data_IF_366557298819
#
_entry.id   IF_366557298819
#
_cell.length_a   1.000
_cell.length_b   1.000
_cell.length_c   1.000
_cell.angle_alpha   90.00
_cell.angle_beta   90.00
_cell.angle_gamma   90.00
#
_symmetry.space_group_name_H-M   'P 1'
#
loop_
_entity.id
_entity.type
_entity.pdbx_description
1 polymer ?
#
# COMPACT_ATOMS: atom_id res chain seq x y z
N UNK A 1 2.81 19.18 15.86
CA UNK A 1 2.19 17.59 16.32
C UNK A 1 1.36 17.50 14.80
N UNK A 2 0.88 16.56 14.45
CA UNK A 2 0.21 16.50 13.18
C UNK A 2 -0.90 15.08 13.74
N UNK A 3 -2.00 14.29 13.02
CA UNK A 3 -2.30 13.58 12.98
C UNK A 3 -1.31 12.09 12.34
N UNK A 4 -2.09 11.35 13.38
CA UNK A 4 -0.77 9.87 13.08
C UNK A 4 -0.46 9.10 11.93
N UNK A 5 0.03 8.93 10.70
CA UNK A 5 0.36 8.75 9.78
C UNK A 5 -0.32 7.45 9.35
N UNK A 6 -1.05 7.17 8.40
CA UNK A 6 -2.35 5.95 7.91
C UNK A 6 -1.49 5.05 6.54
N UNK A 7 -1.10 4.11 6.87
CA UNK A 7 -0.59 3.61 5.42
C UNK A 7 -0.96 2.53 4.70
N UNK A 8 -1.48 2.52 3.63
CA UNK A 8 -2.61 1.37 3.58
C UNK A 8 -2.05 0.59 2.58
N UNK A 9 -0.51 0.29 2.48
CA UNK A 9 0.39 -0.57 1.97
C UNK A 9 1.19 -1.19 2.52
N UNK A 10 1.92 -2.15 3.75
CA UNK A 10 2.93 -2.37 4.46
C UNK A 10 3.02 -4.14 4.34
N UNK A 11 4.15 -4.31 3.17
CA UNK A 11 4.52 -5.87 3.07
C UNK A 11 4.91 -6.02 4.23
N UNK A 12 5.76 -5.87 4.63
CA UNK A 12 6.63 -6.16 5.83
C UNK A 12 7.39 -4.95 6.37
N UNK A 13 7.78 -5.24 7.35
CA UNK A 13 8.76 -4.37 8.59
C UNK A 13 10.23 -4.63 9.14
N UNK A 14 11.71 -4.42 9.30
CA UNK A 14 12.63 -4.37 10.04
C UNK A 14 12.51 -6.33 10.08
N UNK A 15 12.71 -6.39 8.99
CA UNK A 15 13.11 -7.93 9.03
C UNK A 15 12.05 -9.28 9.12
N UNK A 16 10.43 -8.55 9.03
CA UNK A 16 8.97 -9.35 8.95
C UNK A 16 8.56 -9.47 7.92
N UNK A 17 8.71 -10.59 7.19
CA UNK A 17 7.81 -10.24 5.91
C UNK A 17 6.29 -10.88 6.31
N UNK A 18 5.17 -10.38 5.56
CA UNK A 18 4.24 -10.63 6.33
C UNK A 18 3.46 -11.51 5.43
N UNK A 19 4.03 -11.77 4.31
CA UNK A 19 3.60 -13.08 3.31
C UNK A 19 4.50 -14.47 3.36
N UNK A 20 5.53 -14.46 4.23
CA UNK A 20 6.63 -15.16 4.62
C UNK A 20 5.33 -16.38 5.09
N UNK A 21 6.34 -17.73 4.79
CA UNK A 21 5.87 -18.83 5.83
C UNK A 21 6.10 -18.93 7.01
N UNK A 22 7.17 -17.91 7.36
CA UNK A 22 7.80 -18.42 8.67
C UNK A 22 6.75 -16.87 9.87
N UNK A 23 6.28 -16.07 9.01
CA UNK A 23 5.36 -15.47 10.19
C UNK A 23 4.80 -15.41 10.84
N UNK A 24 4.94 -14.77 12.15
CA UNK A 24 4.01 -14.84 13.27
C UNK A 24 3.60 -13.66 14.14
N UNK A 25 2.46 -14.11 14.71
CA UNK A 25 1.91 -13.04 16.03
C UNK A 25 2.73 -11.77 16.55
N UNK A 26 4.30 -12.73 17.10
CA UNK A 26 5.18 -12.04 17.62
C UNK A 26 5.89 -11.03 16.62
N UNK A 27 5.98 -11.91 15.71
CA UNK A 27 6.58 -10.91 13.94
C UNK A 27 5.75 -9.62 14.00
N UNK A 28 4.47 -9.61 13.82
CA UNK A 28 3.64 -8.85 13.16
C UNK A 28 3.99 -7.34 14.55
N UNK A 29 4.02 -8.12 15.93
CA UNK A 29 4.39 -7.08 17.25
C UNK A 29 5.79 -6.58 17.46
N UNK A 30 7.06 -6.71 16.31
CA UNK A 30 7.95 -6.80 16.14
C UNK A 30 8.24 -5.67 15.18
N UNK A 31 7.29 -6.17 14.04
CA UNK A 31 7.45 -4.72 12.92
C UNK A 31 6.13 -3.84 13.26
N UNK A 32 5.35 -3.70 14.18
CA UNK A 32 4.39 -2.65 14.51
C UNK A 32 5.13 -1.78 15.68
N UNK A 33 6.41 -2.33 16.03
CA UNK A 33 7.42 -1.20 17.11
C UNK A 33 8.40 -0.79 16.18
N UNK A 34 8.82 -1.14 14.90
CA UNK A 34 9.17 -0.17 14.24
C UNK A 34 8.41 0.56 13.12
N UNK A 35 7.82 0.50 13.25
CA UNK A 35 6.51 1.12 11.98
C UNK A 35 5.96 2.19 12.81
N UNK A 36 5.63 2.17 13.89
CA UNK A 36 5.67 3.37 14.94
C UNK A 36 6.82 4.35 15.37
N UNK A 37 7.90 3.85 15.37
CA UNK A 37 9.12 4.88 15.05
C UNK A 37 9.03 5.85 13.84
N UNK A 38 8.22 5.43 13.08
CA UNK A 38 8.06 6.37 11.74
C UNK A 38 6.62 6.74 11.46
N UNK A 39 6.13 6.99 12.89
CA UNK A 39 4.71 7.59 13.30
C UNK A 39 3.94 7.28 12.00
N UNK A 40 3.72 5.73 11.38
CA UNK A 40 2.46 5.51 11.30
C UNK A 40 1.58 4.89 12.53
N UNK A 41 0.24 4.98 13.07
CA UNK A 41 -0.30 4.85 13.68
C UNK A 41 -1.40 4.00 13.45
N UNK A 42 -1.87 3.72 12.20
CA UNK A 42 -3.01 2.66 11.27
C UNK A 42 -1.90 2.42 9.85
N UNK A 43 -2.10 1.39 10.37
CA UNK A 43 -1.76 0.72 8.45
C UNK A 43 -2.07 -0.64 8.28
N UNK A 44 -2.44 -0.78 6.74
CA UNK A 44 -3.02 -2.18 6.48
C UNK A 44 -1.87 -3.26 6.45
N UNK A 45 -1.49 -4.14 7.27
CA UNK A 45 -0.41 -5.25 6.59
C UNK A 45 -1.04 -6.16 5.72
N UNK A 46 -0.22 -5.53 4.26
CA UNK A 46 -0.83 -6.27 2.90
C UNK A 46 -0.04 -7.50 2.33
N UNK A 47 -1.04 -8.93 2.08
CA UNK A 47 -0.21 -10.19 1.93
C UNK A 47 -0.20 -10.01 0.04
N UNK A 48 1.11 -10.43 -0.18
CA UNK A 48 1.03 -10.43 -1.29
C UNK A 48 0.80 -11.44 -2.56
N UNK A 49 0.75 -11.75 -3.60
CA UNK A 49 0.71 -13.01 -4.65
C UNK A 49 1.32 -13.87 -4.14
N UNK A 50 0.84 -15.03 -3.38
CA UNK A 50 1.49 -16.05 -2.97
C UNK A 50 0.68 -17.47 -3.05
N UNK A 51 0.58 -18.69 -2.79
CA UNK A 51 -0.16 -20.27 -3.02
C UNK A 51 -1.55 -19.40 -2.07
N UNK A 52 -2.35 -20.68 -2.60
CA UNK A 52 -3.64 -20.68 -1.40
C UNK A 52 -3.14 -20.68 -0.15
N UNK A 53 -2.46 -21.52 0.40
CA UNK A 53 -2.28 -22.32 1.33
C UNK A 53 -1.86 -21.46 2.44
N UNK A 54 -0.89 -20.70 2.26
CA UNK A 54 0.10 -19.73 2.43
C UNK A 54 -0.64 -18.35 2.76
N UNK A 55 -1.78 -18.12 1.60
CA UNK A 55 -2.11 -16.65 2.05
C UNK A 55 -3.35 -17.20 3.08
N UNK A 56 -4.04 -18.34 3.38
CA UNK A 56 -5.37 -18.33 4.40
C UNK A 56 -4.46 -18.63 5.56
N UNK A 57 -3.38 -19.54 5.43
CA UNK A 57 -2.29 -19.69 6.35
C UNK A 57 -2.17 -17.93 7.16
N UNK A 58 -1.53 -17.43 6.37
CA UNK A 58 -0.90 -15.96 6.87
C UNK A 58 -2.40 -15.12 7.33
N UNK A 59 -3.30 -15.27 6.58
CA UNK A 59 -4.48 -14.21 7.24
C UNK A 59 -5.08 -14.73 8.68
N UNK A 60 -5.38 -16.18 8.47
CA UNK A 60 -5.60 -16.89 9.96
C UNK A 60 -4.66 -16.17 11.00
N UNK A 61 -2.90 -16.43 10.44
CA UNK A 61 -2.15 -15.22 11.90
C UNK A 61 -2.26 -13.92 12.20
N UNK A 62 -2.47 -12.90 10.74
CA UNK A 62 -3.04 -11.59 10.94
C UNK A 62 -4.16 -11.71 11.63
N UNK A 63 -5.16 -12.55 11.32
CA UNK A 63 -6.53 -12.25 12.40
C UNK A 63 -6.23 -12.40 13.92
N UNK A 64 -5.42 -13.38 13.90
CA UNK A 64 -4.77 -13.91 15.51
C UNK A 64 -4.03 -12.18 16.10
N UNK A 65 -3.48 -11.86 15.56
CA UNK A 65 -2.67 -10.88 16.00
C UNK A 65 -3.68 -9.53 16.45
N UNK A 66 -4.85 -9.21 16.08
CA UNK A 66 -5.85 -8.92 16.76
C UNK A 66 -6.54 -8.91 17.75
N UNK A 67 -6.37 -10.17 18.66
CA UNK A 67 -6.37 -10.38 20.07
C UNK A 67 -5.41 -9.33 20.66
N UNK A 68 -4.52 -8.87 20.21
CA UNK A 68 -3.37 -8.15 21.21
C UNK A 68 -3.89 -6.70 20.99
N UNK A 69 -4.57 -5.75 21.84
CA UNK A 69 -5.40 -4.74 22.39
C UNK A 69 -4.46 -3.63 21.20
N UNK A 70 -3.62 -3.78 21.39
CA UNK A 70 -2.45 -2.58 20.42
C UNK A 70 -2.69 -2.64 19.05
N UNK A 71 -2.25 -3.58 18.26
CA UNK A 71 -2.53 -4.48 17.14
C UNK A 71 -3.77 -3.90 16.85
N UNK A 72 -4.91 -4.28 17.41
CA UNK A 72 -6.18 -4.28 17.09
C UNK A 72 -6.76 -3.07 16.88
N UNK A 73 -5.70 -1.70 17.70
CA UNK A 73 -5.80 -0.69 17.85
C UNK A 73 -5.47 0.18 16.55
N UNK A 74 -4.28 -0.29 15.59
CA UNK A 74 -3.48 -0.35 15.17
C UNK A 74 -3.59 -0.65 13.35
N UNK A 75 -4.57 -1.69 13.29
CA UNK A 75 -4.97 -2.07 12.10
C UNK A 75 -6.39 -2.78 12.23
N UNK A 76 -6.87 -1.05 11.45
CA UNK A 76 -8.32 -1.88 11.00
C UNK A 76 -8.69 -2.76 10.11
N UNK A 77 -7.59 -3.10 9.30
CA UNK A 77 -7.81 -4.40 8.62
C UNK A 77 -6.80 -4.54 7.32
N UNK A 78 -6.80 -5.41 6.46
CA UNK A 78 -6.08 -6.01 5.83
C UNK A 78 -5.91 -5.61 3.94
N UNK A 79 -5.40 -5.79 3.36
CA UNK A 79 -4.86 -5.34 2.14
C UNK A 79 -4.56 -6.87 1.82
N UNK A 80 -5.21 -7.75 0.13
CA UNK A 80 -4.78 -8.72 -0.46
C UNK A 80 -4.16 -7.95 -1.57
N UNK A 81 -2.77 -7.81 -2.23
CA UNK A 81 -2.22 -7.26 -3.48
C UNK A 81 -1.72 -8.67 -4.47
N UNK A 82 -2.77 -8.79 -5.23
CA UNK A 82 -2.75 -10.17 -6.20
C UNK A 82 -3.45 -11.42 -5.06
N UNK A 83 -3.50 -12.42 -5.51
CA UNK A 83 -2.97 -13.18 -7.06
C UNK A 83 -3.59 -12.31 -8.02
N UNK A 84 -4.38 -11.92 -8.19
CA UNK A 84 -5.62 -11.82 -9.62
C UNK A 84 -4.61 -10.31 -10.10
N UNK A 85 -3.42 -10.73 -10.61
CA UNK A 85 -2.25 -9.44 -11.27
C UNK A 85 -2.05 -9.75 -12.94
N UNK A 86 -2.22 -9.48 -13.47
CA UNK A 86 -2.06 -9.38 -15.04
C UNK A 86 -0.56 -10.69 -15.28
N UNK A 87 -0.49 -11.46 -16.36
CA UNK A 87 0.08 -12.09 -16.13
C UNK A 87 1.62 -11.33 -17.44
N UNK A 88 1.08 -10.61 -17.74
CA UNK A 88 1.90 -10.05 -19.15
C UNK A 88 3.21 -9.38 -18.17
N UNK A 89 4.32 -9.63 -19.67
CA UNK A 89 5.78 -9.11 -18.92
C UNK A 89 5.64 -7.95 -18.78
N UNK A 90 6.35 -7.42 -17.21
CA UNK A 90 6.53 -5.97 -17.00
C UNK A 90 5.35 -5.72 -16.00
N UNK A 91 4.13 -6.47 -16.52
CA UNK A 91 2.84 -5.74 -15.68
C UNK A 91 2.60 -6.65 -14.11
N UNK A 92 3.51 -7.57 -13.93
CA UNK A 92 3.22 -8.24 -12.94
C UNK A 92 4.22 -8.02 -12.01
N UNK A 93 5.44 -7.04 -11.91
CA UNK A 93 6.33 -6.74 -11.12
C UNK A 93 7.21 -7.84 -11.16
N UNK A 94 7.28 -8.03 -9.05
CA UNK A 94 8.35 -8.98 -9.25
C UNK A 94 7.33 -10.09 -8.22
N UNK A 95 6.16 -9.99 -8.51
CA UNK A 95 5.11 -11.12 -7.49
C UNK A 95 5.16 -12.16 -8.40
N UNK A 96 5.66 -13.82 -7.36
CA UNK A 96 5.42 -14.89 -7.73
C UNK A 96 4.55 -15.24 -9.13
N UNK A 97 5.28 -15.55 -10.85
CA UNK A 97 4.76 -15.86 -11.86
C UNK A 97 3.88 -16.94 -11.39
N UNK A 98 3.82 -17.88 -11.26
CA UNK A 98 3.38 -19.01 -10.84
C UNK A 98 2.15 -19.47 -9.98
N UNK A 99 2.05 -18.23 -9.28
CA UNK A 99 0.68 -18.05 -8.18
C UNK A 99 -0.43 -17.17 -8.75
N UNK A 100 -0.03 -16.38 -10.06
CA UNK A 100 -1.01 -15.07 -10.24
C UNK A 100 -2.20 -16.32 -11.21
N UNK A 101 -3.41 -16.04 -11.11
CA UNK A 101 -4.72 -16.70 -11.47
C UNK A 101 -5.66 -15.62 -11.38
N UNK A 102 -6.92 -15.94 -12.42
CA UNK A 102 -7.93 -15.37 -12.32
C UNK A 102 -8.68 -14.88 -11.09
N UNK A 103 -9.30 -13.85 -10.88
CA UNK A 103 -10.22 -13.74 -9.65
C UNK A 103 -11.33 -14.53 -9.73
N UNK A 104 -11.49 -14.94 -7.87
CA UNK A 104 -12.47 -16.38 -7.89
C UNK A 104 -13.24 -16.10 -6.47
N UNK A 105 -14.09 -15.60 -6.78
CA UNK A 105 -15.00 -15.16 -5.55
C UNK A 105 -15.33 -16.30 -4.30
N UNK A 106 -15.08 -17.42 -5.17
CA UNK A 106 -15.06 -18.50 -4.01
C UNK A 106 -13.93 -18.53 -3.24
N UNK A 107 -12.49 -18.49 -3.85
CA UNK A 107 -11.24 -18.43 -3.44
C UNK A 107 -10.98 -17.05 -2.25
N UNK A 108 -11.53 -16.10 -2.66
CA UNK A 108 -11.60 -14.67 -1.93
C UNK A 108 -12.56 -14.97 -0.46
N UNK A 109 -13.74 -15.53 -0.81
CA UNK A 109 -14.55 -15.45 0.36
C UNK A 109 -13.83 -16.84 1.37
N UNK A 110 -13.21 -17.84 0.98
CA UNK A 110 -12.02 -18.25 1.97
C UNK A 110 -11.02 -17.59 2.84
N UNK A 111 -10.45 -16.35 1.70
CA UNK A 111 -9.53 -15.34 2.89
C UNK A 111 -10.00 -14.69 3.62
N UNK A 112 -11.61 -14.24 3.04
CA UNK A 112 -12.17 -13.52 4.05
C UNK A 112 -12.44 -13.87 5.34
N UNK A 113 -12.64 -15.35 4.96
CA UNK A 113 -13.26 -16.25 6.50
C UNK A 113 -12.01 -16.64 7.24
N UNK A 114 -10.84 -16.83 6.58
CA UNK A 114 -9.49 -16.81 7.18
C UNK A 114 -9.23 -15.45 7.75
N UNK A 115 -9.31 -14.76 7.52
CA UNK A 115 -9.07 -13.03 7.97
C UNK A 115 -10.38 -12.64 8.83
N UNK A 116 -10.85 -13.23 9.17
CA UNK A 116 -12.39 -13.31 10.09
C UNK A 116 -13.10 -11.78 9.53
N UNK A 117 -13.76 -11.97 7.84
CA UNK A 117 -13.80 -10.11 7.68
C UNK A 117 -13.09 -9.24 7.30
N UNK A 118 -11.78 -9.31 7.59
CA UNK A 118 -11.16 -8.13 8.18
C UNK A 118 -9.77 -7.82 6.60
N UNK A 119 -10.43 -8.67 5.31
CA UNK A 119 -9.55 -7.90 4.19
C UNK A 119 -10.50 -6.61 3.78
N UNK A 120 -10.23 -5.42 3.62
CA UNK A 120 -10.22 -3.79 3.34
C UNK A 120 -10.34 -3.64 1.74
N UNK A 121 -8.81 -4.11 1.39
CA UNK A 121 -8.80 -3.76 -0.21
C UNK A 121 -8.38 -4.93 -0.77
N UNK A 122 -8.66 -5.09 -2.19
CA UNK A 122 -7.86 -6.20 -2.86
C UNK A 122 -7.32 -5.29 -4.00
N UNK A 123 -5.84 -5.42 -4.23
CA UNK A 123 -5.44 -5.19 -5.64
C UNK A 123 -5.67 -6.26 -6.45
N UNK A 124 -6.11 -5.47 -7.73
CA UNK A 124 -6.51 -6.31 -9.36
C UNK A 124 -6.25 -5.84 -10.30
N UNK A 125 -5.79 -6.46 -11.43
CA UNK A 125 -5.75 -6.58 -12.99
C UNK A 125 -7.22 -6.43 -13.42
N UNK A 126 -8.06 -5.47 -14.05
CA UNK A 126 -9.19 -5.35 -14.41
C UNK A 126 -9.62 -6.02 -15.88
N UNK A 127 -8.73 -6.33 -16.36
CA UNK A 127 -8.58 -7.11 -17.62
C UNK A 127 -8.21 -8.59 -17.60
N UNK A 128 -8.34 -8.82 -16.57
CA UNK A 128 -8.31 -10.25 -16.39
C UNK A 128 -10.41 -10.98 -16.45
N UNK A 129 -10.35 -12.32 -16.57
CA UNK A 129 -11.03 -12.15 -17.03
C UNK A 129 -12.14 -13.32 -15.40
N UNK A 130 -13.18 -12.64 -15.83
CA UNK A 130 -13.77 -12.54 -13.94
C UNK A 130 -13.27 -11.24 -13.58
N UNK A 131 -13.00 -10.28 -13.63
CA UNK A 131 -12.84 -9.17 -12.73
C UNK A 131 -13.94 -8.12 -12.53
N UNK A 132 -14.30 -7.92 -13.33
CA UNK A 132 -15.64 -6.81 -13.60
C UNK A 132 -16.87 -7.61 -12.42
N UNK A 133 -17.31 -8.93 -12.50
CA UNK A 133 -17.70 -9.53 -11.76
C UNK A 133 -17.65 -9.42 -9.96
N UNK A 134 -15.82 -10.09 -9.60
CA UNK A 134 -15.18 -9.83 -8.82
C UNK A 134 -15.38 -8.43 -8.33
N UNK A 135 -15.18 -7.43 -8.94
CA UNK A 135 -14.85 -6.14 -8.30
C UNK A 135 -16.29 -5.11 -7.66
N UNK A 136 -17.47 -6.08 -8.50
CA UNK A 136 -18.82 -5.46 -8.18
C UNK A 136 -19.15 -6.04 -7.03
N UNK A 137 -18.97 -7.73 -6.75
CA UNK A 137 -19.08 -8.03 -5.46
C UNK A 137 -18.43 -7.58 -4.47
N UNK A 138 -16.89 -7.04 -4.17
CA UNK A 138 -15.89 -6.96 -3.41
C UNK A 138 -17.02 -5.21 -3.31
N UNK A 139 -17.62 -4.50 -3.50
CA UNK A 139 -18.73 -3.32 -3.71
C UNK A 139 -19.30 -3.76 -2.61
N UNK A 140 -20.07 -4.63 -3.37
CA UNK A 140 -21.69 -5.20 -2.23
C UNK A 140 -20.92 -5.23 -1.06
N UNK A 141 -20.11 -6.29 -0.69
CA UNK A 141 -19.64 -6.54 0.39
C UNK A 141 -18.30 -5.34 1.13
N UNK A 142 -18.16 -3.90 0.52
CA UNK A 142 -17.67 -3.05 1.27
C UNK A 142 -16.41 -3.42 1.33
N UNK A 143 -15.72 -4.17 0.60
CA UNK A 143 -13.91 -3.74 -0.13
C UNK A 143 -13.64 -2.93 -0.81
N UNK A 144 -12.88 -2.41 -0.74
CA UNK A 144 -12.16 -1.26 -2.01
C UNK A 144 -11.19 -1.75 -2.63
N UNK A 145 -11.70 -1.80 -3.83
CA UNK A 145 -10.85 -2.60 -5.39
C UNK A 145 -9.63 -1.01 -5.60
N UNK A 146 -8.67 -1.59 -5.69
CA UNK A 146 -7.06 -0.79 -6.25
C UNK A 146 -7.24 -1.16 -7.71
N UNK A 147 -6.99 -0.89 -8.77
CA UNK A 147 -6.51 -1.15 -10.18
C UNK A 147 -4.98 -1.32 -10.14
N UNK A 148 -4.42 -2.26 -10.01
CA UNK A 148 -2.72 -2.08 -10.30
C UNK A 148 -2.13 -3.21 -10.82
N UNK A 149 -1.27 -3.58 -11.40
CA UNK A 149 -0.35 -4.28 -11.94
C UNK A 149 -0.69 -4.89 -13.39
N UNK A 150 -1.07 -3.74 -14.14
CA UNK A 150 -2.10 -3.91 -15.03
C UNK A 150 -1.78 -3.45 -16.59
N UNK A 151 -2.16 -4.05 -17.33
CA UNK A 151 -2.17 -3.83 -18.95
C UNK A 151 -3.40 -3.20 -18.98
N UNK A 152 -4.43 -2.86 -18.54
CA UNK A 152 -5.89 -2.97 -18.64
C UNK A 152 -6.28 -1.56 -19.71
N UNK A 153 -6.80 -1.60 -20.88
CA UNK A 153 -7.70 -0.50 -21.97
C UNK A 153 -8.08 0.97 -20.96
N UNK A 154 -8.48 1.66 -21.78
CA UNK A 154 -9.32 2.75 -21.42
C UNK A 154 -10.71 2.07 -20.88
N UNK A 155 -11.16 1.17 -21.60
CA UNK A 155 -12.19 0.84 -21.52
C UNK A 155 -12.60 -0.21 -20.44
N UNK A 156 -11.49 -0.76 -20.17
CA UNK A 156 -11.48 -1.57 -19.19
C UNK A 156 -11.52 -1.05 -17.31
N UNK A 157 -10.83 -0.08 -17.39
CA UNK A 157 -10.27 0.94 -16.56
C UNK A 157 -11.50 1.33 -16.10
N UNK A 158 -12.46 2.14 -16.98
CA UNK A 158 -13.65 2.57 -16.93
C UNK A 158 -14.68 1.51 -16.39
N UNK A 159 -14.71 0.80 -16.96
CA UNK A 159 -15.89 -0.68 -16.48
C UNK A 159 -15.53 -0.57 -15.17
N UNK A 160 -13.93 -1.41 -14.38
CA UNK A 160 -13.68 -1.45 -13.51
C UNK A 160 -14.31 -0.46 -12.28
N UNK A 161 -14.21 0.94 -12.74
CA UNK A 161 -14.45 2.21 -12.00
C UNK A 161 -16.37 1.84 -11.91
N UNK A 162 -16.82 2.15 -13.36
CA UNK A 162 -18.36 1.63 -13.08
C UNK A 162 -19.22 0.61 -11.93
N UNK A 163 -18.35 -0.13 -12.19
CA UNK A 163 -17.94 -1.71 -11.32
C UNK A 163 -18.09 -1.12 -9.76
N UNK A 164 -17.27 -0.12 -9.27
CA UNK A 164 -16.75 0.09 -7.97
C UNK A 164 -15.25 0.02 -7.44
N UNK A 165 -14.56 0.24 -8.44
CA UNK A 165 -12.73 0.55 -8.42
C UNK A 165 -13.19 2.06 -7.97
N UNK A 166 -12.11 2.25 -7.14
CA UNK A 166 -11.85 3.87 -6.46
C UNK A 166 -10.77 4.08 -6.03
N UNK A 167 -9.82 3.26 -6.72
CA UNK A 167 -8.26 3.06 -5.90
C UNK A 167 -7.83 2.78 -7.26
N UNK A 168 -6.09 3.56 -7.53
CA UNK A 168 -4.91 3.09 -8.02
C UNK A 168 -3.81 2.61 -7.05
N UNK A 169 -3.78 1.26 -7.41
CA UNK A 169 -2.31 0.73 -6.56
C UNK A 169 -0.87 1.67 -7.17
N UNK A 170 -0.28 2.27 -5.94
CA UNK A 170 0.96 2.67 -6.39
C UNK A 170 1.05 3.12 -8.11
N UNK A 171 0.38 4.07 -8.51
CA UNK A 171 0.20 4.50 -9.57
C UNK A 171 1.70 5.11 -10.39
N UNK A 172 1.61 4.45 -11.88
CA UNK A 172 3.05 4.37 -12.15
C UNK A 172 4.11 3.61 -11.90
N UNK A 173 3.65 3.25 -11.10
CA UNK A 173 4.25 1.33 -10.90
C UNK A 173 3.72 -0.04 -11.26
N UNK A 174 4.07 -1.04 -11.14
CA UNK A 174 3.23 -2.44 -11.87
C UNK A 174 2.97 -2.11 -13.05
N UNK A 175 3.76 -1.46 -13.84
CA UNK A 175 3.70 -1.23 -14.98
C UNK A 175 4.81 -1.57 -16.15
N UNK A 176 5.16 -2.31 -17.52
CA UNK A 176 6.19 -2.62 -18.46
C UNK A 176 7.06 -1.12 -18.35
N UNK A 177 8.42 -0.74 -18.15
CA UNK A 177 9.60 -0.01 -18.51
C UNK A 177 9.53 0.69 -20.46
N UNK A 178 8.84 -0.32 -20.90
CA UNK A 178 8.23 0.42 -22.13
C UNK A 178 6.56 0.06 -22.60
N UNK A 179 6.33 1.28 -22.67
CA UNK A 179 4.75 1.15 -22.79
C UNK A 179 4.16 2.25 -23.82
N UNK A 180 3.04 2.40 -24.44
CA UNK A 180 2.75 2.76 -25.47
C UNK A 180 2.27 3.84 -25.08
N UNK A 181 2.98 5.07 -25.70
CA UNK A 181 2.94 6.70 -25.34
C UNK A 181 1.31 6.98 -25.33
N UNK A 182 0.46 6.52 -25.45
CA UNK A 182 -0.74 7.05 -25.75
C UNK A 182 -1.99 6.06 -25.43
N UNK A 183 -2.18 4.82 -25.16
CA UNK A 183 -3.05 3.73 -25.02
C UNK A 183 -1.60 2.62 -24.03
N UNK A 184 -1.88 3.25 -22.84
CA UNK A 184 -0.96 2.72 -21.50
C UNK A 184 -1.94 3.16 -20.16
N UNK A 185 -1.84 2.49 -19.51
CA UNK A 185 -2.67 2.05 -17.98
C UNK A 185 -2.59 3.16 -17.35
N UNK A 186 -1.74 3.68 -17.26
CA UNK A 186 -1.39 5.29 -16.47
C UNK A 186 -2.63 6.50 -16.70
N UNK A 187 -2.63 6.86 -18.25
CA UNK A 187 -3.28 7.94 -18.08
C UNK A 187 -4.94 7.89 -17.98
N UNK A 188 -5.79 6.63 -18.39
CA UNK A 188 -6.96 6.88 -18.03
C UNK A 188 -7.04 6.70 -16.34
N UNK A 189 -6.20 6.07 -15.63
CA UNK A 189 -6.35 5.97 -14.22
C UNK A 189 -6.00 7.13 -13.42
N UNK A 190 -5.20 8.14 -14.00
CA UNK A 190 -4.91 9.30 -13.44
C UNK A 190 -6.21 10.50 -14.23
N UNK A 191 -6.80 10.30 -15.31
CA UNK A 191 -8.02 11.28 -15.59
C UNK A 191 -9.17 10.91 -15.13
N UNK A 192 -9.56 9.71 -14.28
CA UNK A 192 -10.76 9.31 -14.03
C UNK A 192 -10.54 9.94 -12.73
N UNK A 193 -11.49 11.07 -12.16
CA UNK A 193 -12.00 11.69 -11.20
C UNK A 193 -12.04 10.74 -9.89
N UNK A 194 -13.19 9.60 -10.18
CA UNK A 194 -13.10 8.66 -9.26
C UNK A 194 -12.52 7.48 -8.47
N UNK A 195 -10.91 7.76 -9.41
CA UNK A 195 -10.05 6.76 -8.81
C UNK A 195 -9.33 7.69 -8.01
N UNK A 196 -8.84 7.63 -6.72
CA UNK A 196 -8.13 7.92 -5.87
C UNK A 196 -6.57 7.20 -6.40
N UNK A 197 -5.26 7.62 -6.66
CA UNK A 197 -4.07 7.39 -6.55
C UNK A 197 -3.39 7.06 -5.19
N UNK A 198 -2.87 5.80 -4.64
CA UNK A 198 -1.55 5.73 -3.81
C UNK A 198 -0.63 6.02 -4.87
N UNK A 199 0.40 6.71 -4.12
CA UNK A 199 1.62 6.96 -4.78
C UNK A 199 2.93 6.79 -3.64
N UNK A 200 4.00 5.48 -4.41
CA UNK A 200 5.19 5.35 -3.61
C UNK A 200 6.33 6.81 -3.79
N UNK A 201 6.09 7.84 -2.38
CA UNK A 201 6.85 8.80 -2.84
C UNK A 201 8.16 9.12 -2.07
N UNK A 202 9.02 7.66 -2.50
CA UNK A 202 10.71 7.71 -2.02
C UNK A 202 11.68 7.91 -2.40
N UNK A 203 11.20 8.24 -3.68
CA UNK A 203 12.43 9.24 -4.40
C UNK A 203 13.01 8.37 -5.48
N UNK A 204 12.63 7.21 -5.55
CA UNK A 204 13.13 6.11 -6.92
C UNK A 204 11.92 5.57 -7.38
N UNK A 205 10.67 5.32 -7.13
CA UNK A 205 9.66 5.09 -7.76
C UNK A 205 9.00 6.03 -8.99
N UNK A 206 8.69 7.11 -8.78
CA UNK A 206 8.54 7.75 -9.28
C UNK A 206 9.69 9.08 -9.71
N UNK A 207 9.55 9.95 -10.79
CA UNK A 207 10.32 10.85 -11.27
C UNK A 207 9.85 12.07 -10.19
N UNK A 208 10.57 13.41 -9.95
CA UNK A 208 9.91 14.65 -9.48
C UNK A 208 9.10 14.80 -10.27
N UNK A 209 8.80 14.61 -11.73
CA UNK A 209 8.33 15.51 -12.96
C UNK A 209 6.61 14.75 -13.10
N UNK A 210 6.88 13.03 -12.80
CA UNK A 210 5.72 11.92 -12.66
C UNK A 210 5.00 12.62 -11.71
N UNK A 211 5.48 12.90 -10.30
CA UNK A 211 4.89 13.12 -8.55
C UNK A 211 4.06 14.80 -9.18
N UNK A 212 5.21 15.75 -9.60
CA UNK A 212 4.33 17.28 -9.97
C UNK A 212 3.09 17.10 -11.10
N UNK A 213 3.44 16.18 -12.01
CA UNK A 213 1.55 15.88 -12.79
C UNK A 213 0.72 15.19 -12.19
N UNK A 214 1.01 14.28 -11.30
CA UNK A 214 0.25 13.38 -10.83
C UNK A 214 -0.60 14.33 -9.62
N UNK A 215 0.24 15.41 -8.72
CA UNK A 215 0.08 16.21 -7.93
C UNK A 215 -1.15 17.37 -8.48
N UNK A 216 -0.94 17.88 -9.61
CA UNK A 216 -1.36 18.67 -10.75
C UNK A 216 -2.74 18.71 -10.79
N UNK A 217 -2.72 16.89 -11.46
CA UNK A 217 -3.98 16.44 -12.06
C UNK A 217 -5.04 16.32 -10.96
N UNK A 218 -4.75 15.60 -10.12
CA UNK A 218 -5.52 15.00 -8.54
C UNK A 218 -5.72 16.23 -7.45
N UNK A 219 -5.02 17.00 -7.24
CA UNK A 219 -5.21 17.77 -6.18
C UNK A 219 -4.66 16.86 -4.58
N UNK A 220 -4.47 17.73 -3.67
CA UNK A 220 -3.64 17.11 -2.53
C UNK A 220 -4.88 16.32 -1.93
N UNK A 221 -6.46 16.44 -2.08
CA UNK A 221 -7.51 15.81 -1.63
C UNK A 221 -7.77 14.47 -2.66
N UNK A 222 -7.46 14.26 -3.60
CA UNK A 222 -7.74 12.91 -4.14
C UNK A 222 -6.72 12.20 -4.72
N UNK A 223 -5.80 12.00 -3.75
CA UNK A 223 -4.45 10.96 -3.69
C UNK A 223 -4.01 10.68 -2.21
N UNK A 224 -3.23 9.48 -1.93
CA UNK A 224 -2.82 9.53 -1.23
C UNK A 224 -1.39 9.02 -0.92
N UNK A 225 -0.21 8.93 -0.15
CA UNK A 225 0.56 8.49 0.32
C UNK A 225 0.98 6.80 0.94
N UNK A 226 1.85 6.35 0.11
CA UNK A 226 1.47 4.58 0.77
C UNK A 226 2.92 4.49 0.70
N UNK A 227 3.20 3.35 1.65
CA UNK A 227 5.25 3.01 1.76
C UNK A 227 5.39 1.84 0.73
N UNK A 228 4.45 1.57 0.32
CA UNK A 228 4.75 0.00 -0.23
C UNK A 228 6.05 -0.67 0.30
N UNK A 229 6.32 -0.59 1.83
CA UNK A 229 7.65 -0.81 2.16
C UNK A 229 7.61 -2.56 2.16
N UNK A 230 8.63 -3.30 1.82
CA UNK A 230 9.45 -4.98 2.35
C UNK A 230 9.59 -5.01 3.61
N UNK A 231 10.01 -5.88 4.37
CA UNK A 231 10.75 -6.21 5.11
C UNK A 231 12.07 -5.76 5.50
N UNK A 232 12.70 -5.64 3.84
CA UNK A 232 14.27 -5.33 4.26
C UNK A 232 14.47 -3.65 4.61
N UNK A 233 13.50 -2.83 5.13
CA UNK A 233 13.32 -1.83 5.63
C UNK A 233 13.94 -2.00 7.04
N UNK A 234 14.84 -0.93 7.39
CA UNK A 234 16.02 -1.01 8.51
C UNK A 234 17.26 -2.08 8.30
N UNK A 235 17.20 -3.02 7.71
CA UNK A 235 17.87 -3.82 7.92
C UNK A 235 19.62 -3.08 6.89
N UNK A 236 20.71 -4.18 6.49
CA UNK A 236 21.70 -3.87 6.56
C UNK A 236 21.63 -3.34 4.48
N UNK A 237 22.08 -2.55 3.69
CA UNK A 237 22.13 -3.09 2.56
C UNK A 237 22.92 -4.06 1.76
N UNK A 238 22.71 -4.77 1.05
CA UNK A 238 23.26 -5.99 0.62
C UNK A 238 22.64 -7.17 -0.34
N UNK A 239 22.48 -7.86 -0.90
CA UNK A 239 22.09 -9.05 -1.51
C UNK A 239 20.99 -9.95 -0.49
N UNK A 240 19.94 -9.86 -0.79
CA UNK A 240 18.79 -10.79 0.33
C UNK A 240 18.13 -11.68 -1.01
N UNK A 241 17.23 -12.33 -0.86
CA UNK A 241 15.77 -13.07 -1.03
C UNK A 241 14.82 -12.92 -1.17
N UNK A 242 13.76 -12.07 -1.98
CA UNK A 242 12.66 -11.83 -1.48
C UNK A 242 11.62 -12.18 -2.76
N UNK A 243 10.37 -12.63 -2.68
CA UNK A 243 9.50 -13.06 -3.77
C UNK A 243 10.20 -14.29 -3.74
N UNK A 244 10.99 -15.26 -3.43
CA UNK A 244 12.00 -16.39 -4.08
C UNK A 244 12.70 -15.59 -4.94
N UNK A 245 13.39 -15.10 -5.23
CA UNK A 245 14.34 -14.03 -5.95
C UNK A 245 15.30 -13.31 -5.64
N UNK A 246 16.53 -13.14 -6.55
CA UNK A 246 17.89 -12.38 -5.75
C UNK A 246 17.28 -10.89 -5.72
N UNK A 247 17.31 -9.80 -4.78
CA UNK A 247 17.14 -8.56 -4.46
C UNK A 247 18.78 -8.64 -4.20
N UNK A 248 18.43 -6.85 -4.99
CA UNK A 248 19.78 -5.69 -4.16
C UNK A 248 18.99 -4.70 -3.38
N UNK A 249 19.45 -4.49 -2.39
CA UNK A 249 18.65 -3.27 -0.67
C UNK A 249 20.33 -2.48 -0.78
N UNK A 250 20.00 -1.22 -1.57
CA UNK A 250 21.35 -0.39 -1.57
C UNK A 250 21.09 0.63 -0.48
N UNK A 251 22.40 1.38 -0.06
CA UNK A 251 22.33 2.38 1.37
C UNK A 251 21.24 3.47 1.41
N UNK A 252 21.03 4.14 -0.05
CA UNK A 252 19.97 4.91 -0.33
C UNK A 252 18.38 4.69 -0.53
N UNK A 253 18.20 3.44 0.19
CA UNK A 253 16.67 2.80 -0.11
C UNK A 253 16.40 2.12 -1.00
N UNK A 254 17.15 1.74 -2.12
CA UNK A 254 16.16 1.18 -3.34
C UNK A 254 16.72 -0.02 -3.07
N UNK A 255 15.70 -0.86 -3.44
CA UNK A 255 15.11 -2.63 -3.61
C UNK A 255 15.09 -2.73 -4.50
N UNK A 256 15.79 -3.61 -5.54
CA UNK A 256 16.07 -3.44 -7.21
C UNK A 256 16.11 -5.36 -7.12
N UNK A 257 15.38 -6.24 -8.50
CA UNK A 257 15.11 -7.15 -8.49
C UNK A 257 16.00 -6.62 -9.95
N UNK A 258 17.46 -7.51 -10.08
CA UNK A 258 18.02 -7.39 -11.02
C UNK A 258 17.93 -8.39 -12.70
N UNK A 259 17.43 -9.13 -12.29
CA UNK A 259 16.73 -10.53 -13.15
C UNK A 259 15.94 -9.55 -14.39
N UNK A 260 14.51 -9.10 -13.42
CA UNK A 260 13.53 -8.72 -13.79
C UNK A 260 13.49 -7.26 -14.44
N UNK A 261 14.51 -6.81 -14.24
CA UNK A 261 14.77 -4.68 -13.96
C UNK A 261 13.52 -4.52 -13.90
N UNK A 262 13.20 -4.72 -12.48
CA UNK A 262 11.80 -3.97 -11.55
C UNK A 262 12.28 -4.03 -10.32
N UNK A 263 11.80 -2.85 -9.91
CA UNK A 263 11.69 -2.46 -8.34
C UNK A 263 10.69 -3.80 -7.47
N UNK A 264 11.18 -3.97 -6.69
CA UNK A 264 10.85 -5.08 -5.30
C UNK A 264 10.08 -4.07 -4.29
N UNK A 265 9.05 -3.86 -4.39
CA UNK A 265 8.88 -2.84 -3.19
C UNK A 265 9.60 -1.54 -2.84
N UNK A 266 9.26 -1.02 -1.85
CA UNK A 266 10.15 -0.18 -1.53
C UNK A 266 11.26 -0.49 0.02
N UNK A 267 11.91 0.60 0.47
CA UNK A 267 12.31 0.59 1.77
C UNK A 267 12.32 1.67 2.26
N UNK A 268 11.69 2.37 2.32
CA UNK A 268 11.95 3.87 2.89
C UNK A 268 10.51 3.96 3.37
N UNK A 269 10.51 4.55 4.65
CA UNK A 269 9.11 4.76 5.93
C UNK A 269 8.32 5.80 4.98
N UNK A 270 7.07 5.98 5.14
CA UNK A 270 6.06 6.70 4.61
C UNK A 270 5.85 8.22 4.88
N UNK A 271 7.01 8.55 6.08
CA UNK A 271 7.14 9.72 6.78
C UNK A 271 8.16 10.39 5.37
N UNK A 272 9.19 9.76 5.08
CA UNK A 272 10.05 9.99 3.76
C UNK A 272 9.33 10.36 2.32
N UNK A 273 8.20 10.11 2.18
CA UNK A 273 7.15 10.37 1.54
C UNK A 273 6.84 11.39 1.74
N UNK A 274 6.43 11.63 2.76
CA UNK A 274 5.91 12.93 3.43
C UNK A 274 6.73 14.17 2.97
N UNK A 275 8.51 14.17 3.50
CA UNK A 275 9.40 15.11 2.57
C UNK A 275 9.19 15.24 1.70
N UNK A 276 9.51 14.15 0.71
CA UNK A 276 9.36 13.78 -1.20
C UNK A 276 8.68 15.02 -1.28
N UNK A 277 7.37 14.14 -1.30
CA UNK A 277 5.88 15.30 -1.99
C UNK A 277 6.02 16.29 -1.80
N UNK A 278 6.34 17.23 -0.78
CA UNK A 278 7.23 18.66 -0.08
C UNK A 278 8.48 19.14 -1.13
N UNK A 279 8.87 18.30 -1.14
CA UNK A 279 10.51 18.48 -1.87
C UNK A 279 10.29 18.56 -3.64
N UNK A 280 9.09 17.59 -4.09
CA UNK A 280 9.20 17.86 -5.25
C UNK A 280 7.85 18.13 -5.89
N UNK A 281 6.90 18.49 -5.25
CA UNK A 281 5.73 19.31 -6.16
C UNK A 281 5.62 20.90 -4.92
N UNK A 282 6.54 20.78 -4.14
CA UNK A 282 6.25 22.35 -3.63
C UNK A 282 4.69 22.16 -2.83
N UNK A 283 4.43 21.31 -2.62
CA UNK A 283 2.90 21.20 -1.37
C UNK A 283 3.32 21.21 -0.20
N UNK A 284 2.72 22.40 0.70
CA UNK A 284 2.76 22.07 2.13
C UNK A 284 2.64 20.94 3.05
N UNK A 285 3.34 21.34 4.32
CA UNK A 285 3.71 19.99 5.20
C UNK A 285 2.06 19.66 5.54
N UNK A 286 0.64 20.53 5.19
CA UNK A 286 -0.43 20.06 5.95
C UNK A 286 -1.02 19.54 4.93
N UNK A 287 -0.56 19.50 3.50
CA UNK A 287 -1.17 18.62 2.30
C UNK A 287 -0.41 17.10 2.35
N UNK A 288 0.81 17.08 2.76
CA UNK A 288 1.38 16.06 2.71
C UNK A 288 1.30 15.35 3.62
N UNK A 289 0.77 15.68 4.68
CA UNK A 289 0.39 15.11 6.19
C UNK A 289 -0.35 14.29 5.80
N UNK A 290 -1.56 14.94 4.76
CA UNK A 290 -3.43 14.99 4.72
C UNK A 290 -2.99 13.81 3.97
N UNK A 291 -2.49 13.53 3.18
CA UNK A 291 -2.60 12.29 1.61
C UNK A 291 -1.77 11.50 2.59
N UNK A 292 -1.01 11.68 3.88
CA UNK A 292 -0.55 10.41 4.94
C UNK A 292 -1.60 9.82 5.52
N UNK A 293 -2.40 10.54 5.54
CA UNK A 293 -3.80 10.36 7.00
C UNK A 293 -5.12 10.31 6.68
N UNK A 294 -5.37 11.88 6.49
CA UNK A 294 -7.15 12.12 6.23
C UNK A 294 -7.60 11.49 5.03
N UNK A 295 -6.64 11.65 4.52
CA UNK A 295 -7.22 11.29 2.94
C UNK A 295 -7.29 10.01 2.64
N UNK A 296 -6.59 8.85 3.45
CA UNK A 296 -6.47 7.34 3.91
C UNK A 296 -7.48 7.18 4.01
N UNK A 297 -7.63 7.50 5.62
CA UNK A 297 -9.10 7.15 6.62
C UNK A 297 -10.11 7.62 5.75
N UNK A 298 -10.54 8.55 5.50
CA UNK A 298 -11.64 8.83 4.59
C UNK A 298 -12.20 7.58 3.17
N UNK A 299 -10.74 7.15 2.81
CA UNK A 299 -11.04 5.79 1.39
C UNK A 299 -11.41 4.67 2.33
N UNK A 300 -11.02 4.31 3.38
CA UNK A 300 -11.74 3.52 4.34
C UNK A 300 -12.66 3.39 5.39
N UNK A 301 -13.58 4.72 5.68
CA UNK A 301 -14.63 4.82 6.37
C UNK A 301 -13.87 5.20 8.11
N UNK A 302 -12.61 5.68 8.08
CA UNK A 302 -12.02 5.30 9.54
C UNK A 302 -12.28 7.11 10.21
N UNK A 303 -13.84 6.99 10.37
CA UNK A 303 -13.93 8.62 10.53
C UNK A 303 -13.42 9.12 12.41
N UNK A 304 -12.80 8.17 13.15
CA UNK A 304 -12.58 7.82 14.26
C UNK A 304 -11.04 9.00 14.19
N UNK A 305 -10.35 8.86 13.12
CA UNK A 305 -8.74 9.21 12.63
C UNK A 305 -8.71 9.86 11.84
N UNK A 306 -7.06 10.29 11.33
CA UNK A 306 -6.86 10.81 9.89
C UNK A 306 -6.95 12.29 10.92
N UNK A 307 -7.33 13.07 11.41
CA UNK A 307 -6.82 14.33 11.56
C UNK A 307 -7.54 14.72 13.02
N UNK A 308 -6.67 15.66 13.60
CA UNK A 308 -7.34 16.22 15.65
C UNK A 308 -8.01 17.00 15.83
N UNK A 309 -9.38 16.78 15.02
CA UNK A 309 -10.48 17.25 15.83
C UNK A 309 -11.25 16.75 16.88
N UNK A 310 -11.62 17.22 17.77
CA UNK A 310 -12.31 17.13 19.05
C UNK A 310 -12.96 16.48 18.65
N UNK A 311 -13.18 15.05 19.82
CA UNK A 311 -13.97 13.52 19.83
C UNK A 311 -13.71 12.45 19.14
N UNK A 312 -12.05 12.74 18.29
CA UNK A 312 -11.63 12.07 17.51
C UNK A 312 -10.74 11.12 18.47
N UNK A 313 -10.45 9.96 18.26
CA UNK A 313 -9.04 8.86 18.76
C UNK A 313 -7.44 10.07 18.75
N UNK A 314 -6.76 9.95 19.81
CA UNK A 314 -6.07 10.30 19.95
C UNK A 314 -4.64 9.61 19.19
N UNK A 315 -5.06 9.47 17.96
CA UNK A 315 -3.75 9.15 17.45
C UNK A 315 -3.01 10.67 16.60
N UNK A 316 -1.31 10.36 17.50
CA UNK A 316 -1.32 11.55 16.88
C UNK A 316 0.52 11.26 17.00
N UNK A 317 1.74 11.96 16.14
CA UNK A 317 2.71 12.17 15.83
C UNK A 317 3.21 13.71 16.67
N UNK A 318 4.48 13.46 17.26
CA UNK A 318 5.09 14.92 17.78
C UNK A 318 6.21 14.54 16.64
N UNK A 319 6.80 15.73 16.23
CA UNK A 319 8.11 15.62 14.69
C UNK A 319 8.63 17.05 15.36
N UNK A 320 9.91 17.19 15.16
CA UNK A 320 10.89 17.95 14.42
C UNK A 320 10.97 18.14 12.87
N UNK A 321 10.32 19.03 12.54
CA UNK A 321 10.64 19.68 10.53
C UNK A 321 12.27 20.12 10.71
N UNK A 322 12.94 19.00 9.69
CA UNK A 322 14.51 19.72 9.19
C UNK A 322 13.96 19.85 7.80
N UNK A 323 14.35 21.08 7.22
CA UNK A 323 14.24 21.69 5.98
C UNK A 323 12.50 20.96 5.57
N UNK A 324 12.30 19.86 4.60
CA UNK A 324 11.77 19.36 4.22
C UNK A 324 11.36 17.83 4.81
N UNK A 325 12.61 17.54 5.54
CA UNK A 325 12.41 15.74 6.43
C UNK A 325 11.60 15.88 7.95
N UNK A 326 10.71 15.52 8.21
CA UNK A 326 10.11 15.32 9.86
C UNK A 326 10.50 13.69 10.52
N UNK A 327 11.05 14.37 11.49
CA UNK A 327 11.92 13.56 12.42
C UNK A 327 11.28 13.47 13.63
N UNK A 328 10.13 12.20 13.22
CA UNK A 328 9.13 11.53 14.61
C UNK A 328 10.07 11.81 15.92
N UNK A 329 9.30 12.17 16.85
CA UNK A 329 10.18 12.60 18.28
C UNK A 329 8.95 11.32 19.45
N UNK A 330 7.84 11.36 18.83
CA UNK A 330 6.75 10.44 19.90
C UNK A 330 5.64 10.23 18.78
N UNK A 331 5.09 9.32 18.75
CA UNK A 331 3.85 8.28 18.27
C UNK A 331 2.91 8.05 19.55
N UNK A 332 1.65 8.45 19.23
CA UNK A 332 0.42 8.13 19.88
C UNK A 332 -0.33 7.32 19.26
N UNK A 333 -0.87 6.06 19.96
CA UNK A 333 -2.38 5.66 19.11
C UNK A 333 -2.86 5.71 20.45
N UNK A 334 -4.30 6.22 20.14
CA UNK A 334 -5.23 6.04 21.32
C UNK A 334 -5.58 6.63 22.24
N UNK A 335 -4.31 7.45 22.19
CA UNK A 335 -3.64 8.27 23.81
C UNK A 335 -2.93 7.35 24.21
N UNK A 336 -2.38 6.05 23.84
CA UNK A 336 -1.37 5.94 24.30
C UNK A 336 0.00 6.16 23.79
N UNK A 337 1.37 6.34 24.47
CA UNK A 337 2.46 6.39 23.97
C UNK A 337 3.09 4.99 23.17
N UNK A 338 3.49 4.90 21.93
CA UNK A 338 4.11 3.65 21.57
C UNK A 338 5.18 4.01 21.25
N UNK A 339 5.90 5.29 20.74
CA UNK A 339 6.97 5.32 20.81
C UNK A 339 7.74 6.90 21.14
#
# INVERSE_FOLDING_TARGET
MAPGLIDNQINGYAGIDFSDETFTTEGMLTGAKAIWKDGVTSFLPTLITNSHENLIRNFKILSETLKVDILNDCIPGFHLEGPYLSKEKGFFGCHPFHYLRKPSWDEFTEYQKAAKGKIMQVTISPELEGAMEFIKLCKETGVAISIGHTNATTEQINLAVANGARLSTHLGNGCANLINRHKNPIWPQLANDLLTPSIIADGHHLSPEEMQVFYKVKGPDNMILTSDVNHLIGLTPGKYVYMGAEVIYTEDGLVKNPELDCLAGASLPLKKGVGTMMNFTGCSLANAINMASRNVAGIYGLVDRGTLDPGKRADIIVFEKKGNHIIIKETWVKGKRVF
#
